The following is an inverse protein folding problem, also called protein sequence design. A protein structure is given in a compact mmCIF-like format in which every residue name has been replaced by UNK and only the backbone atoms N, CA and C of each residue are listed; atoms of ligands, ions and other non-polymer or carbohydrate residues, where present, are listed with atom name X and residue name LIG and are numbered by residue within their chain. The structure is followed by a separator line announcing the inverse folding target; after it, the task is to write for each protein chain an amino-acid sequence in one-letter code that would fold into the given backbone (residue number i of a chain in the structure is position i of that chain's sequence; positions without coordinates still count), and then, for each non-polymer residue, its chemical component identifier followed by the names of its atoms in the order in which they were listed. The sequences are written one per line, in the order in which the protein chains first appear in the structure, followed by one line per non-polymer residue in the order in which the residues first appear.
data_IF_760288472277
#
_entry.id   IF_760288472277
#
_cell.length_a   1.000
_cell.length_b   1.000
_cell.length_c   1.000
_cell.angle_alpha   90.00
_cell.angle_beta   90.00
_cell.angle_gamma   90.00
#
_symmetry.space_group_name_H-M   'P 1'
#
loop_
_entity.id
_entity.type
_entity.pdbx_description
1 polymer ?
#
# COMPACT_ATOMS: atom_id res chain seq x y z
N UNK A 1 9.09 -19.24 -14.26
CA UNK A 1 9.85 -18.55 -12.71
C UNK A 1 8.45 -18.36 -11.66
N UNK A 2 8.79 -18.24 -10.31
CA UNK A 2 8.27 -18.35 -9.13
C UNK A 2 7.67 -16.62 -8.91
N UNK A 3 5.92 -17.06 -8.47
CA UNK A 3 5.82 -15.68 -8.33
C UNK A 3 6.16 -14.86 -7.17
N UNK A 4 6.05 -13.73 -7.72
CA UNK A 4 6.36 -12.42 -6.49
C UNK A 4 5.61 -11.94 -5.79
N UNK A 5 4.35 -12.37 -5.97
CA UNK A 5 3.19 -12.16 -4.67
C UNK A 5 2.73 -13.92 -4.88
N UNK A 6 2.46 -13.92 -3.48
CA UNK A 6 2.10 -15.20 -3.12
C UNK A 6 0.92 -15.39 -2.32
N UNK A 7 -0.24 -15.82 -2.76
CA UNK A 7 -1.21 -16.23 -2.05
C UNK A 7 -1.71 -17.28 -1.16
N UNK A 8 -1.77 -17.17 0.27
CA UNK A 8 -2.21 -18.43 0.65
C UNK A 8 -3.41 -17.98 1.94
N UNK A 9 -4.73 -18.85 1.63
CA UNK A 9 -5.80 -19.12 2.65
C UNK A 9 -5.91 -19.35 3.24
N UNK A 10 -6.06 -19.11 4.65
CA UNK A 10 -6.29 -19.93 5.99
C UNK A 10 -7.30 -19.85 6.54
N UNK A 11 -8.59 -20.07 6.94
CA UNK A 11 -9.92 -20.06 8.00
C UNK A 11 -10.19 -18.69 7.20
N UNK A 12 -10.40 -18.83 6.03
CA UNK A 12 -11.03 -17.52 4.99
C UNK A 12 -9.91 -16.02 5.16
N UNK A 13 -8.92 -16.30 5.68
CA UNK A 13 -8.00 -15.04 5.27
C UNK A 13 -6.95 -15.37 4.44
N UNK A 14 -6.89 -14.28 3.53
CA UNK A 14 -5.88 -14.55 2.54
C UNK A 14 -4.80 -14.01 3.25
N UNK A 15 -3.39 -14.48 3.05
CA UNK A 15 -2.22 -13.42 2.73
C UNK A 15 -1.41 -13.13 1.68
N UNK A 16 -1.73 -12.37 1.68
CA UNK A 16 -0.37 -12.21 0.31
C UNK A 16 0.69 -11.51 0.39
N UNK A 17 2.05 -12.37 0.31
CA UNK A 17 3.12 -11.96 0.68
C UNK A 17 4.17 -11.65 -0.85
N UNK A 18 4.65 -10.45 -0.63
CA UNK A 18 5.51 -9.72 -1.77
C UNK A 18 7.23 -10.45 -1.28
N UNK A 19 7.37 -10.88 -2.35
CA UNK A 19 9.13 -11.39 -2.32
C UNK A 19 9.70 -11.15 -3.28
N UNK A 20 10.31 -10.41 -4.30
CA UNK A 20 11.09 -10.52 -5.32
C UNK A 20 12.41 -10.93 -4.88
N UNK A 21 12.36 -11.24 -3.35
CA UNK A 21 14.31 -11.41 -3.16
C UNK A 21 15.30 -10.31 -2.92
N UNK A 22 14.85 -8.97 -3.26
CA UNK A 22 15.41 -7.99 -3.12
C UNK A 22 14.56 -6.81 -2.41
N UNK A 23 14.37 -5.46 -2.93
CA UNK A 23 13.28 -4.55 -2.29
C UNK A 23 11.70 -4.52 -2.47
N UNK A 24 11.10 -5.69 -3.45
CA UNK A 24 9.86 -5.63 -3.33
C UNK A 24 9.14 -4.61 -4.67
N UNK A 25 10.34 -4.45 -5.58
CA UNK A 25 10.03 -2.82 -6.63
C UNK A 25 8.81 -3.01 -7.10
N UNK A 26 7.94 -2.46 -7.17
CA UNK A 26 6.30 -2.15 -7.89
C UNK A 26 6.86 -2.07 -9.54
N UNK A 27 7.31 -2.89 -10.21
CA UNK A 27 7.58 -3.18 -11.50
C UNK A 27 5.91 -4.17 -11.99
N UNK A 28 6.07 -3.77 -13.24
CA UNK A 28 4.62 -4.41 -13.95
C UNK A 28 4.34 -5.88 -13.93
N UNK A 29 5.54 -6.74 -13.37
CA UNK A 29 5.02 -8.49 -13.57
C UNK A 29 4.88 -8.24 -12.00
N UNK A 30 5.95 -7.79 -10.98
CA UNK A 30 5.34 -7.29 -9.38
C UNK A 30 4.08 -7.29 -8.98
N UNK A 31 3.02 -6.25 -10.08
CA UNK A 31 1.99 -5.65 -9.47
C UNK A 31 1.24 -6.51 -10.59
N UNK A 32 1.67 -6.96 -11.89
CA UNK A 32 0.27 -7.86 -12.37
C UNK A 32 -0.08 -9.44 -11.30
N UNK A 33 1.03 -9.67 -10.72
CA UNK A 33 0.95 -10.98 -9.67
C UNK A 33 0.28 -10.33 -8.28
N UNK A 34 0.78 -8.98 -8.04
CA UNK A 34 -0.30 -8.49 -7.03
C UNK A 34 -1.52 -8.62 -6.88
N UNK A 35 -2.27 -7.94 -8.33
CA UNK A 35 -3.17 -7.97 -9.01
C UNK A 35 -4.21 -9.47 -9.11
N UNK A 36 -3.14 -10.81 -9.16
CA UNK A 36 -3.40 -11.40 -9.59
C UNK A 36 -3.53 -12.19 -8.06
N UNK A 37 -2.85 -12.09 -7.61
CA UNK A 37 -3.35 -12.60 -5.46
C UNK A 37 -4.67 -12.10 -5.50
N UNK A 38 -5.14 -10.77 -5.55
CA UNK A 38 -5.80 -9.88 -5.26
C UNK A 38 -7.64 -10.68 -5.93
N UNK A 39 -7.23 -11.42 -7.29
CA UNK A 39 -8.25 -11.71 -7.56
C UNK A 39 -8.67 -13.04 -6.73
N UNK A 40 -7.51 -13.90 -6.64
CA UNK A 40 -7.80 -14.99 -5.76
C UNK A 40 -8.23 -14.68 -4.63
N UNK A 41 -7.77 -13.58 -3.35
CA UNK A 41 -8.13 -12.93 -2.43
C UNK A 41 -9.73 -13.00 -2.24
N UNK A 42 -9.58 -11.88 -3.32
CA UNK A 42 -11.21 -11.70 -3.31
C UNK A 42 -12.54 -12.99 -3.34
N UNK A 43 -11.98 -13.96 -4.08
CA UNK A 43 -13.07 -15.08 -4.46
C UNK A 43 -12.78 -15.80 -2.98
N UNK A 44 -11.99 -16.03 -2.58
CA UNK A 44 -11.80 -16.74 -1.24
C UNK A 44 -11.38 -16.41 -0.09
N UNK A 45 -11.30 -15.58 0.38
CA UNK A 45 -11.55 -14.77 1.83
C UNK A 45 -12.91 -13.88 2.02
N UNK A 46 -12.49 -13.85 3.73
CA UNK A 46 -13.29 -12.77 4.23
C UNK A 46 -12.55 -11.63 4.71
N UNK A 47 -11.07 -11.77 4.89
CA UNK A 47 -10.24 -10.66 5.39
C UNK A 47 -8.93 -11.15 4.28
N UNK A 48 -8.50 -9.66 3.63
CA UNK A 48 -7.06 -9.75 3.22
C UNK A 48 -5.52 -9.12 3.98
N UNK A 49 -5.12 -10.08 3.70
CA UNK A 49 -3.52 -9.50 4.62
C UNK A 49 -2.33 -9.54 3.49
N UNK A 50 -2.22 -8.45 3.28
CA UNK A 50 -0.45 -7.96 2.33
C UNK A 50 0.59 -7.84 3.09
N UNK A 51 1.71 -8.40 3.03
CA UNK A 51 3.06 -7.97 3.88
C UNK A 51 4.18 -7.96 2.63
N UNK A 52 5.13 -8.19 3.28
CA UNK A 52 6.92 -8.53 2.61
C UNK A 52 7.34 -9.31 3.09
N UNK A 53 8.64 -9.04 2.55
CA UNK A 53 9.53 -10.15 3.14
C UNK A 53 10.70 -9.16 3.81
N UNK A 54 11.08 -10.09 5.05
CA UNK A 54 11.57 -9.96 6.29
C UNK A 54 13.10 -8.45 5.96
N UNK A 55 12.19 -7.18 6.26
CA UNK A 55 13.31 -5.96 6.22
C UNK A 55 11.98 -5.41 5.21
N UNK A 56 11.41 -5.64 4.60
CA UNK A 56 11.01 -4.42 3.26
C UNK A 56 9.47 -4.52 3.34
N UNK A 57 8.73 -4.15 2.96
CA UNK A 57 7.13 -4.69 2.81
C UNK A 57 7.49 -3.81 0.94
N UNK A 58 7.54 -2.69 0.57
CA UNK A 58 8.23 -2.28 -1.07
C UNK A 58 8.80 -0.74 -1.00
N UNK A 59 9.83 -0.77 -1.47
CA UNK A 59 10.72 0.70 -1.66
C UNK A 59 10.09 1.26 -2.88
N UNK A 60 9.04 1.04 -3.52
CA UNK A 60 8.20 1.69 -4.64
C UNK A 60 8.52 1.48 -6.13
N UNK A 61 7.88 2.88 -6.31
CA UNK A 61 8.05 2.05 -8.14
C UNK A 61 9.49 1.47 -8.38
N UNK A 62 9.23 0.42 -9.23
CA UNK A 62 10.79 0.06 -9.79
C UNK A 62 11.28 1.01 -10.77
N UNK A 63 12.86 1.65 -10.14
CA UNK A 63 13.27 2.65 -10.64
C UNK A 63 14.52 2.33 -11.93
N UNK A 64 14.80 1.15 -11.70
CA UNK A 64 14.78 1.05 -13.42
C UNK A 64 13.69 0.88 -14.68
N UNK A 65 12.96 1.05 -14.39
CA UNK A 65 11.56 1.55 -15.57
C UNK A 65 11.54 3.02 -15.22
N UNK A 66 11.93 3.56 -13.91
CA UNK A 66 11.52 5.10 -13.70
C UNK A 66 12.73 5.83 -14.53
N UNK A 67 14.23 5.45 -14.80
CA UNK A 67 15.53 5.66 -15.06
C UNK A 67 15.54 5.21 -16.57
N UNK A 68 14.88 4.06 -17.10
CA UNK A 68 15.39 3.63 -18.37
C UNK A 68 14.37 3.76 -19.33
N UNK A 69 13.31 4.10 -18.94
CA UNK A 69 12.16 3.45 -19.70
C UNK A 69 10.98 4.62 -19.18
N UNK A 70 11.58 5.64 -19.66
CA UNK A 70 10.78 7.11 -19.63
C UNK A 70 9.65 6.65 -19.98
N UNK A 71 8.99 6.65 -21.84
CA UNK A 71 7.90 6.09 -22.38
C UNK A 71 7.01 5.41 -21.24
N UNK A 72 7.40 4.53 -20.55
CA UNK A 72 6.62 3.93 -19.95
C UNK A 72 6.02 3.84 -18.54
N UNK A 73 6.72 5.03 -17.58
CA UNK A 73 7.13 5.75 -16.52
C UNK A 73 5.24 5.91 -16.41
N UNK A 74 4.65 6.64 -17.23
CA UNK A 74 3.08 6.87 -16.79
C UNK A 74 2.64 5.76 -16.69
N UNK A 75 2.33 4.68 -17.71
CA UNK A 75 2.09 3.41 -17.63
C UNK A 75 1.82 2.99 -16.25
N UNK A 76 3.46 2.86 -15.57
CA UNK A 76 3.64 2.37 -14.59
C UNK A 76 3.10 2.87 -13.39
N UNK A 77 2.90 4.25 -13.12
CA UNK A 77 2.36 5.07 -12.17
C UNK A 77 0.83 4.81 -12.40
N UNK A 78 0.36 4.95 -13.66
CA UNK A 78 -1.18 4.64 -13.83
C UNK A 78 -1.38 3.10 -13.34
N UNK A 79 -0.78 2.24 -13.48
CA UNK A 79 -1.64 0.67 -13.30
C UNK A 79 -1.31 0.49 -11.87
N UNK A 80 0.27 1.01 -10.93
CA UNK A 80 0.40 1.20 -9.51
C UNK A 80 -0.83 2.39 -8.94
N UNK A 81 -1.42 2.84 -9.32
CA UNK A 81 -2.78 4.24 -8.82
C UNK A 81 -3.70 3.04 -8.97
N UNK A 82 -3.53 2.31 -9.79
CA UNK A 82 -5.41 1.59 -10.23
C UNK A 82 -5.04 0.54 -9.03
N UNK A 83 -4.24 -0.29 -9.09
CA UNK A 83 -3.63 -1.22 -7.84
C UNK A 83 -4.36 -0.79 -6.42
N UNK A 84 -3.14 0.47 -6.26
CA UNK A 84 -3.83 1.26 -5.02
C UNK A 84 -5.49 1.71 -4.66
N UNK A 85 -5.79 1.91 -5.86
CA UNK A 85 -7.16 1.99 -5.79
C UNK A 85 -8.04 1.24 -5.05
N UNK A 86 -7.79 0.23 -6.03
CA UNK A 86 -8.55 -0.96 -5.59
C UNK A 86 -8.48 -1.32 -4.38
N UNK A 87 -7.09 -1.72 -3.71
CA UNK A 87 -6.92 -2.05 -2.49
C UNK A 87 -7.82 -1.06 -1.43
N UNK A 88 -7.65 0.05 -1.79
CA UNK A 88 -8.29 1.17 -0.99
C UNK A 88 -10.10 0.92 -0.76
N UNK A 89 -10.30 0.64 -2.39
CA UNK A 89 -11.79 0.82 -2.14
C UNK A 89 -12.58 -1.29 -2.34
N UNK A 90 -11.54 -1.79 -1.46
CA UNK A 90 -11.83 -3.78 -1.28
C UNK A 90 -12.83 -3.38 -0.30
N UNK A 91 -14.13 -4.13 -0.69
CA UNK A 91 -15.22 -4.47 0.40
C UNK A 91 -15.47 -4.87 1.23
N UNK A 92 -13.80 -5.70 1.36
CA UNK A 92 -13.05 -6.72 2.07
C UNK A 92 -12.38 -5.89 2.90
N UNK A 93 -12.11 -6.27 4.54
CA UNK A 93 -10.78 -5.68 5.50
C UNK A 93 -9.54 -6.14 4.78
N UNK A 94 -8.78 -4.92 4.35
CA UNK A 94 -7.35 -5.07 4.30
C UNK A 94 -6.51 -4.60 4.98
N UNK A 95 -5.68 -5.60 5.35
CA UNK A 95 -4.44 -5.49 6.47
C UNK A 95 -3.41 -5.58 6.20
N UNK A 96 -2.58 -4.14 5.95
CA UNK A 96 -1.53 -3.86 5.77
C UNK A 96 -0.59 -4.76 6.57
N UNK A 97 0.47 -5.41 6.40
CA UNK A 97 1.32 -6.10 7.70
C UNK A 97 2.91 -5.78 7.48
N UNK A 98 3.37 -5.03 7.71
CA UNK A 98 5.10 -4.77 7.08
C UNK A 98 5.80 -4.85 7.73
N UNK A 99 6.63 -5.83 7.63
CA UNK A 99 7.60 -6.31 7.90
C UNK A 99 9.62 -5.34 7.90
N UNK A 100 9.03 -4.43 7.34
CA UNK A 100 10.03 -3.57 7.11
C UNK A 100 10.03 -2.25 6.32
N UNK A 101 10.34 -1.55 5.44
CA UNK A 101 10.16 -0.32 4.81
C UNK A 101 9.61 -0.29 3.75
N UNK A 102 8.61 1.17 3.92
CA UNK A 102 8.00 1.44 2.93
C UNK A 102 7.95 2.83 2.78
N UNK A 103 8.25 2.79 1.05
CA UNK A 103 9.23 3.88 0.86
C UNK A 103 8.40 4.26 -0.90
N UNK A 104 7.80 5.86 -0.70
CA UNK A 104 7.25 6.18 -1.88
C UNK A 104 5.95 5.39 -2.97
N UNK A 105 5.90 4.93 -3.20
CA UNK A 105 4.85 3.60 -3.57
C UNK A 105 4.46 2.90 -2.70
N UNK A 106 5.94 2.15 -1.88
CA UNK A 106 5.30 1.73 -0.91
C UNK A 106 4.51 2.31 0.79
N UNK A 107 4.96 3.31 1.05
CA UNK A 107 4.14 4.13 1.96
C UNK A 107 2.81 4.25 1.41
N UNK A 108 2.46 4.55 -0.07
CA UNK A 108 1.13 4.63 -0.51
C UNK A 108 0.27 3.71 -0.27
N UNK A 109 0.96 2.48 -0.62
CA UNK A 109 0.22 0.89 -0.36
C UNK A 109 -0.07 0.81 1.17
N UNK A 110 0.96 1.54 2.38
CA UNK A 110 0.60 1.45 3.79
C UNK A 110 -0.79 2.04 3.84
N UNK A 111 -0.83 3.38 3.17
CA UNK A 111 -2.19 4.40 3.34
C UNK A 111 -3.14 4.25 2.14
N UNK A 112 -3.00 2.71 1.69
CA UNK A 112 -4.25 2.30 1.07
C UNK A 112 -4.96 1.25 1.65
N UNK A 113 -4.47 0.95 2.91
CA UNK A 113 -5.16 -0.55 3.63
C UNK A 113 -6.73 -0.21 5.16
N UNK A 114 -6.82 -0.42 5.31
CA UNK A 114 -7.58 -0.31 6.28
C UNK A 114 -6.78 -0.03 7.59
N UNK A 115 -6.17 -1.39 8.07
CA UNK A 115 -5.39 -1.13 9.28
C UNK A 115 -3.90 -1.64 9.03
N UNK A 116 -3.19 -0.93 9.30
CA UNK A 116 -1.64 -0.82 9.28
C UNK A 116 -0.80 -1.67 10.32
N UNK A 117 0.42 -2.93 10.60
CA UNK A 117 0.51 -3.11 11.64
C UNK A 117 2.27 -3.29 11.32
N UNK A 118 2.99 -2.58 11.97
CA UNK A 118 4.27 -2.56 11.55
C UNK A 118 5.65 -2.82 12.54
N UNK A 119 6.63 -3.59 12.02
CA UNK A 119 7.59 -4.18 12.89
C UNK A 119 8.86 -3.12 13.46
N UNK A 120 8.83 -3.03 14.45
CA UNK A 120 9.77 -1.89 15.20
C UNK A 120 11.02 -2.61 14.28
N UNK A 121 12.31 -1.29 14.64
CA UNK A 121 13.31 -1.59 14.15
C UNK A 121 13.60 -0.69 13.30
N UNK A 122 15.15 -0.76 12.78
CA UNK A 122 15.69 0.59 11.81
C UNK A 122 14.92 0.29 10.49
N UNK A 123 13.56 0.79 10.83
CA UNK A 123 12.74 0.85 9.28
C UNK A 123 12.59 2.76 8.95
N UNK A 124 12.24 2.42 7.61
CA UNK A 124 11.86 3.46 7.33
C UNK A 124 10.54 3.95 6.64
N UNK A 125 9.68 5.04 6.70
CA UNK A 125 8.56 5.15 5.67
C UNK A 125 8.05 6.43 5.55
N UNK A 126 8.48 6.57 4.28
CA UNK A 126 7.59 8.16 3.71
C UNK A 126 7.32 8.28 2.30
N UNK A 127 7.23 9.48 1.80
CA UNK A 127 6.93 9.83 0.86
C UNK A 127 8.36 10.29 0.40
N UNK A 128 9.33 10.11 -0.31
CA UNK A 128 10.57 10.73 -0.88
C UNK A 128 10.58 11.66 -1.91
N UNK A 129 9.10 11.43 -3.26
CA UNK A 129 9.30 11.98 -4.02
C UNK A 129 10.23 13.43 -4.28
N UNK A 130 9.90 14.39 -3.33
CA UNK A 130 10.40 15.69 -3.77
C UNK A 130 11.65 15.94 -3.63
N UNK A 131 12.54 14.84 -2.61
CA UNK A 131 14.06 14.82 -2.74
C UNK A 131 14.59 13.97 -3.96
N UNK A 132 13.99 13.01 -4.82
CA UNK A 132 14.39 12.27 -6.25
C UNK A 132 13.87 13.00 -7.22
N UNK A 133 13.22 14.42 -6.83
CA UNK A 133 12.86 15.11 -8.02
C UNK A 133 11.88 14.93 -9.00
N UNK A 134 10.63 14.19 -7.96
CA UNK A 134 9.51 13.24 -8.69
C UNK A 134 8.22 14.53 -8.13
N UNK A 135 7.08 14.55 -8.50
CA UNK A 135 5.75 15.11 -7.83
C UNK A 135 4.99 13.70 -7.69
N UNK A 136 4.18 13.90 -6.81
CA UNK A 136 3.79 13.10 -5.83
C UNK A 136 2.36 13.14 -7.26
N UNK A 137 2.08 11.88 -7.35
CA UNK A 137 0.82 11.90 -8.49
C UNK A 137 -0.13 12.18 -7.44
N UNK A 138 -1.59 12.97 -8.19
CA UNK A 138 -2.78 13.83 -7.34
C UNK A 138 -3.72 12.25 -6.52
N UNK A 139 -3.51 10.71 -6.95
CA UNK A 139 -4.06 9.77 -6.10
C UNK A 139 -2.72 9.33 -5.12
N UNK A 140 -1.61 9.97 -5.15
CA UNK A 140 -0.47 9.75 -4.01
C UNK A 140 -1.10 10.64 -3.50
N UNK A 141 -1.44 11.97 -3.07
CA UNK A 141 -1.91 13.00 -2.24
C UNK A 141 -3.10 12.99 -1.89
N UNK A 142 -4.05 12.73 -2.80
CA UNK A 142 -5.56 11.51 -1.91
C UNK A 142 -4.87 10.89 -0.75
N UNK A 143 -4.35 9.90 -0.97
CA UNK A 143 -4.33 8.91 -0.15
C UNK A 143 -3.49 9.70 1.25
N UNK A 144 -2.60 10.32 0.95
CA UNK A 144 -2.06 11.04 1.70
C UNK A 144 -2.81 12.08 2.81
N UNK A 145 -3.68 12.56 2.51
CA UNK A 145 -4.41 13.53 2.52
C UNK A 145 -5.56 12.67 3.20
N UNK A 146 -5.89 11.35 3.12
CA UNK A 146 -6.72 10.78 4.00
C UNK A 146 -6.54 10.35 4.95
N UNK A 147 -5.05 9.58 5.01
CA UNK A 147 -4.60 9.18 6.18
C UNK A 147 -3.92 9.69 6.85
N UNK A 148 -2.96 10.76 6.52
CA UNK A 148 -2.14 11.45 7.26
C UNK A 148 -2.36 12.25 8.22
N UNK A 149 -2.22 12.61 9.00
CA UNK A 149 -2.54 13.47 10.28
C UNK A 149 -2.16 15.15 10.10
N UNK A 150 -2.93 15.68 9.55
CA UNK A 150 -3.16 16.92 9.08
C UNK A 150 -1.84 18.15 9.56
N UNK A 151 -1.37 17.64 10.56
CA UNK A 151 -0.67 18.68 11.37
C UNK A 151 1.09 18.47 10.51
N UNK A 152 1.15 17.25 9.84
CA UNK A 152 2.25 16.65 9.16
C UNK A 152 2.32 16.81 7.81
N UNK A 153 1.16 16.95 7.33
CA UNK A 153 0.87 16.85 5.82
C UNK A 153 1.67 17.28 5.16
N UNK A 154 2.26 18.66 5.04
CA UNK A 154 3.50 19.53 4.08
C UNK A 154 4.65 18.66 4.15
N UNK A 155 5.07 18.61 5.69
CA UNK A 155 6.44 17.61 5.32
C UNK A 155 6.47 16.20 4.92
N UNK A 156 5.24 15.73 5.39
CA UNK A 156 5.33 14.17 4.68
C UNK A 156 5.13 14.07 3.19
N UNK A 157 4.25 14.90 2.83
CA UNK A 157 4.34 14.63 0.81
C UNK A 157 5.17 15.66 0.94
N UNK A 158 5.16 17.09 1.06
CA UNK A 158 6.20 17.95 0.59
C UNK A 158 7.40 17.86 0.13
N UNK A 159 7.75 17.79 1.52
CA UNK A 159 9.35 17.89 2.39
C UNK A 159 9.64 16.82 2.01
N UNK A 160 9.29 15.31 1.86
CA UNK A 160 9.84 14.12 1.52
C UNK A 160 10.57 13.76 3.13
N UNK A 161 10.47 14.03 3.93
CA UNK A 161 10.57 13.27 5.27
C UNK A 161 10.60 11.76 5.16
N UNK A 162 11.64 11.39 5.83
CA UNK A 162 10.99 9.73 6.13
C UNK A 162 11.38 9.30 7.38
N UNK A 163 10.76 8.49 7.84
CA UNK A 163 10.12 8.55 9.58
C UNK A 163 10.70 6.47 9.86
N UNK A 164 10.75 6.79 11.36
CA UNK A 164 11.32 5.78 11.82
C UNK A 164 9.61 5.37 11.98
N UNK A 165 9.41 3.76 12.17
CA UNK A 165 8.16 2.90 13.04
C UNK A 165 7.28 4.24 13.89
N UNK A 166 7.68 4.48 14.70
CA UNK A 166 6.59 5.07 15.89
C UNK A 166 6.49 5.96 15.36
N UNK A 167 7.32 7.16 14.63
CA UNK A 167 6.95 8.22 14.28
C UNK A 167 6.45 8.21 12.96
N UNK A 168 6.52 7.03 12.39
CA UNK A 168 5.30 6.94 11.24
C UNK A 168 3.85 6.32 11.71
N UNK A 169 3.93 5.95 12.92
CA UNK A 169 2.90 5.81 13.21
C UNK A 169 2.12 6.54 13.92
N UNK A 170 2.84 8.30 14.37
CA UNK A 170 2.12 9.23 14.75
C UNK A 170 1.67 10.11 13.88
N UNK A 171 2.25 9.68 12.51
CA UNK A 171 2.46 10.53 11.49
C UNK A 171 0.85 9.96 10.80
N UNK A 172 1.03 8.63 10.26
CA UNK A 172 0.02 8.42 10.29
C UNK A 172 0.21 7.03 8.77
N UNK A 173 1.37 6.37 8.46
CA UNK A 173 1.89 5.58 7.61
C UNK A 173 1.20 4.47 7.97
N UNK A 174 1.33 3.87 9.85
CA UNK A 174 0.91 2.78 10.01
C UNK A 174 0.07 3.01 11.92
N UNK A 175 -0.55 1.95 12.29
CA UNK A 175 -1.84 2.44 13.30
C UNK A 175 -1.29 1.65 14.30
N UNK A 176 -0.16 0.68 14.22
CA UNK A 176 0.76 -0.02 15.55
C UNK A 176 2.07 0.07 14.49
N UNK A 177 3.02 -0.33 15.77
CA UNK A 177 4.67 -1.42 16.03
C UNK A 177 4.51 -1.75 16.49
N UNK A 178 5.13 -3.32 16.48
CA UNK A 178 4.93 -4.14 17.06
C UNK A 178 6.29 -4.78 16.94
N UNK A 179 7.20 -5.91 18.39
CA UNK A 179 8.45 -6.27 17.94
C UNK A 179 8.23 -7.20 16.85
N UNK A 180 9.52 -7.78 16.66
CA UNK A 180 9.54 -8.98 15.35
C UNK A 180 9.26 -10.10 15.71
N UNK A 181 9.02 -10.49 17.54
CA UNK A 181 8.71 -11.79 17.98
C UNK A 181 7.05 -11.63 18.04
N UNK A 182 6.50 -10.62 18.22
CA UNK A 182 5.12 -10.19 17.96
C UNK A 182 4.65 -10.16 16.77
N UNK A 183 4.94 -9.68 15.86
CA UNK A 183 3.98 -9.60 15.15
C UNK A 183 3.70 -10.27 14.32
N UNK A 184 4.18 -11.81 13.83
CA UNK A 184 3.22 -12.51 13.00
C UNK A 184 1.79 -12.65 14.42
N UNK A 185 1.70 -12.95 15.42
CA UNK A 185 0.54 -13.17 16.28
C UNK A 185 -0.18 -11.76 16.36
N UNK A 186 0.23 -10.74 16.24
CA UNK A 186 -0.52 -9.92 16.33
C UNK A 186 -1.22 -9.55 15.42
N UNK A 187 -0.40 -9.96 13.70
CA UNK A 187 -0.82 -9.60 12.54
C UNK A 187 -2.35 -10.51 12.14
N UNK A 188 -2.01 -12.13 13.03
CA UNK A 188 -3.14 -12.74 12.83
C UNK A 188 -4.43 -12.98 13.84
N UNK A 189 -4.10 -12.22 15.17
CA UNK A 189 -5.54 -11.50 16.14
C UNK A 189 -5.89 -10.75 15.27
N UNK A 190 -5.41 -9.57 14.99
CA UNK A 190 -6.26 -8.80 13.83
C UNK A 190 -6.81 -8.86 12.83
N UNK A 191 -6.68 -9.82 12.24
CA UNK A 191 -7.07 -10.51 10.73
C UNK A 191 -8.26 -11.35 11.60
N UNK A 192 -8.44 -12.14 12.74
CA UNK A 192 -9.12 -12.74 13.01
C UNK A 192 -10.32 -11.70 13.76
N UNK A 193 -9.97 -10.95 14.44
CA UNK A 193 -10.91 -9.84 14.89
C UNK A 193 -11.59 -9.24 13.62
N UNK A 194 -10.94 -8.71 12.68
CA UNK A 194 -12.10 -8.30 11.29
C UNK A 194 -12.60 -9.27 10.58
N UNK A 195 -12.25 -10.67 10.48
CA UNK A 195 -13.07 -11.28 10.40
C UNK A 195 -14.36 -11.96 11.02
N UNK A 196 -14.47 -11.89 12.30
CA UNK A 196 -15.45 -12.15 13.12
C UNK A 196 -16.88 -10.41 12.85
N UNK A 197 -16.22 -9.74 12.06
CA UNK A 197 -16.91 -8.28 11.87
C UNK A 197 -18.15 -9.12 10.90
N UNK A 198 -19.20 -8.42 10.49
CA UNK A 198 -20.49 -8.65 9.48
C UNK A 198 -19.56 -7.83 8.49
N UNK A 199 -19.43 -8.51 7.63
CA UNK A 199 -18.84 -8.62 6.10
C UNK A 199 -19.77 -7.31 5.64
N UNK A 200 -21.15 -7.75 5.48
CA UNK A 200 -21.66 -6.74 4.73
C UNK A 200 -22.34 -5.25 4.95
N UNK A 201 -21.92 -5.06 6.74
CA UNK A 201 -21.69 -4.11 7.46
C UNK A 201 -20.35 -3.22 7.09
N UNK A 202 -19.69 -4.61 7.40
CA UNK A 202 -18.28 -3.35 7.50
C UNK A 202 -17.98 -2.99 5.64
N UNK A 203 -18.62 -4.10 5.04
CA UNK A 203 -18.25 -3.10 3.07
C UNK A 203 -19.21 -1.82 2.89
N UNK A 204 -20.36 -1.58 3.60
CA UNK A 204 -20.98 -0.69 3.34
C UNK A 204 -20.55 0.63 4.33
N UNK A 205 -20.00 0.46 5.38
CA UNK A 205 -19.68 1.58 5.88
C UNK A 205 -17.91 2.37 5.36
N UNK A 206 -17.39 0.97 5.20
CA UNK A 206 -16.45 1.67 3.91
C UNK A 206 -16.41 2.37 2.96
N UNK A 207 -17.34 1.49 2.46
CA UNK A 207 -17.94 2.70 1.02
C UNK A 207 -18.42 3.70 1.16
N UNK A 208 -19.23 3.99 2.21
CA UNK A 208 -19.57 5.21 2.95
C UNK A 208 -18.22 6.35 3.03
N UNK A 209 -17.68 6.14 3.07
CA UNK A 209 -16.01 6.89 4.03
C UNK A 209 -15.61 6.79 2.37
N UNK A 210 -15.59 5.69 1.45
CA UNK A 210 -14.33 6.04 0.51
C UNK A 210 -14.68 6.00 -0.66
N UNK A 211 -16.01 6.30 -0.95
CA UNK A 211 -16.28 5.55 -2.24
C UNK A 211 -16.19 6.92 -3.18
N UNK A 212 -16.28 8.01 -2.18
CA UNK A 212 -15.77 9.45 -3.19
C UNK A 212 -14.59 9.47 -3.76
N UNK A 213 -14.18 9.51 -2.59
CA UNK A 213 -12.43 9.62 -2.77
C UNK A 213 -12.17 8.42 -3.89
N UNK A 214 -12.16 7.21 -3.69
CA UNK A 214 -11.58 6.51 -5.26
C UNK A 214 -12.46 6.68 -6.52
N UNK A 215 -13.55 7.06 -6.61
CA UNK A 215 -14.16 7.45 -7.47
C UNK A 215 -13.40 8.90 -7.85
N UNK A 216 -13.23 9.21 -7.35
CA UNK A 216 -12.25 10.47 -7.98
C UNK A 216 -10.55 10.31 -8.28
N UNK A 217 -10.18 9.33 -7.48
CA UNK A 217 -8.87 9.07 -7.98
C UNK A 217 -9.12 7.95 -9.21
N UNK A 218 -10.07 7.11 -9.53
CA UNK A 218 -9.74 6.68 -10.72
C UNK A 218 -10.46 7.66 -11.49
N UNK A 219 -10.95 8.49 -11.70
CA UNK A 219 -11.39 9.55 -12.77
C UNK A 219 -9.85 10.18 -12.91
N UNK A 220 -9.21 10.33 -11.91
CA UNK A 220 -7.57 11.40 -12.14
C UNK A 220 -6.77 10.46 -13.02
N UNK A 221 -6.63 9.06 -12.67
CA UNK A 221 -6.20 7.88 -13.41
C UNK A 221 -6.30 7.56 -14.61
N UNK A 222 -7.81 7.94 -15.19
CA UNK A 222 -8.28 8.13 -16.62
C UNK A 222 -7.67 9.15 -17.60
N UNK A 223 -7.67 10.06 -16.47
CA UNK A 223 -7.61 10.98 -17.00
C UNK A 223 -5.93 11.60 -17.51
N UNK A 224 -5.24 10.63 -16.90
CA UNK A 224 -3.97 11.20 -17.41
C UNK A 224 -3.84 10.60 -18.58
N UNK A 225 -4.07 9.95 -19.53
CA UNK A 225 -3.69 10.05 -20.68
C UNK A 225 -3.51 11.02 -21.43
N UNK A 226 -1.85 11.70 -20.73
CA UNK A 226 -1.29 12.89 -21.68
C UNK A 226 -0.51 13.29 -20.86
N UNK A 227 -1.27 13.69 -19.72
CA UNK A 227 0.07 14.47 -18.62
C UNK A 227 0.92 14.24 -17.77
N UNK A 228 2.28 14.38 -18.27
CA UNK A 228 2.90 13.68 -16.92
C UNK A 228 3.14 14.16 -16.12
N UNK A 229 3.46 13.59 -14.95
CA UNK A 229 3.69 14.09 -13.49
C UNK A 229 5.21 14.44 -13.68
N UNK A 230 5.92 14.36 -14.46
CA UNK A 230 7.00 14.65 -14.16
C UNK A 230 8.10 16.17 -14.92
N UNK A 231 8.48 16.93 -13.65
CA UNK A 231 9.38 18.25 -13.95
C UNK A 231 10.26 17.51 -14.57
#
# INVERSE_FOLDING_TARGET
MSALAKVEIEDAIATITLDDGKANALGFTMMEHINXALDEAEAGADVIVITGRPGVMTAGFDLNVMRNEPDRVMDLVTQGGQMLVRIFASPKPVLLASPGHGIAAGALLMLSGDYRISVAGDFKYGLNESAIGMVLPPFGIDLARFKLNQQYLDMAAVGADLYDPDMAREIGYTDEVVSADAFSARVREKAKYFKSLDGKAYAGNKRHIRQALADKMTADLSXTDGQAAVV
#
